data_IF_277320733787
#
_entry.id   IF_277320733787
#
_cell.length_a   1.000
_cell.length_b   1.000
_cell.length_c   1.000
_cell.angle_alpha   90.00
_cell.angle_beta   90.00
_cell.angle_gamma   90.00
#
_symmetry.space_group_name_H-M   'P 1'
#
loop_
_entity.id
_entity.type
_entity.pdbx_description
1 polymer ?
#
# COMPACT_ATOMS: atom_id res chain seq x y z
N UNK A 1 -25.64 -2.31 5.05
CA UNK A 1 -25.46 -3.83 5.52
C UNK A 1 -24.33 -4.10 6.28
N UNK A 2 -23.76 -4.35 7.28
CA UNK A 2 -22.42 -5.18 7.58
C UNK A 2 -22.60 -6.70 7.89
N UNK A 3 -22.46 -7.37 6.86
CA UNK A 3 -22.69 -8.85 6.46
C UNK A 3 -21.47 -9.67 7.70
N UNK A 4 -21.85 -10.64 8.38
CA UNK A 4 -21.49 -11.19 9.08
C UNK A 4 -20.65 -12.38 8.54
N UNK A 5 -20.79 -12.29 7.27
CA UNK A 5 -19.71 -13.53 6.46
C UNK A 5 -18.43 -12.75 6.01
N UNK A 6 -17.44 -13.79 6.91
CA UNK A 6 -16.36 -12.99 6.56
C UNK A 6 -15.59 -12.70 5.14
N UNK A 7 -16.62 -13.61 4.30
CA UNK A 7 -15.85 -13.37 2.72
C UNK A 7 -17.30 -13.13 2.05
N UNK A 8 -17.89 -11.89 3.03
CA UNK A 8 -18.82 -10.96 2.07
C UNK A 8 -18.34 -9.71 1.81
N UNK A 9 -18.16 -9.56 0.29
CA UNK A 9 -17.39 -8.41 -0.76
C UNK A 9 -17.82 -6.97 0.72
N UNK A 10 -17.30 -6.23 0.85
CA UNK A 10 -17.17 -5.04 1.67
C UNK A 10 -17.23 -4.00 0.95
N UNK A 11 -17.31 -4.03 -0.61
CA UNK A 11 -17.44 -2.64 -1.67
C UNK A 11 -17.13 -3.40 -3.02
N UNK A 12 -17.74 -3.02 -4.07
CA UNK A 12 -17.37 -2.78 -5.18
C UNK A 12 -17.06 -1.97 -6.28
N UNK A 13 -15.98 -1.96 -7.04
CA UNK A 13 -16.06 -0.89 -7.39
C UNK A 13 -16.58 -0.94 -8.63
N UNK A 14 -17.82 -0.67 -9.17
CA UNK A 14 -18.01 0.29 -10.40
C UNK A 14 -17.53 0.87 -11.54
N UNK A 15 -17.32 -0.04 -12.28
CA UNK A 15 -16.58 0.39 -13.93
C UNK A 15 -18.22 1.33 -14.19
N UNK A 16 -18.03 2.61 -14.82
CA UNK A 16 -18.98 3.42 -15.38
C UNK A 16 -19.16 3.50 -16.96
N UNK A 17 -18.00 2.84 -17.40
CA UNK A 17 -17.90 2.93 -18.82
C UNK A 17 -16.90 1.81 -19.46
N UNK A 18 -17.38 1.03 -20.34
CA UNK A 18 -16.70 -0.35 -20.94
C UNK A 18 -15.66 0.55 -22.02
N UNK A 19 -15.39 1.38 -21.89
CA UNK A 19 -14.55 2.42 -22.87
C UNK A 19 -12.81 2.87 -22.27
N UNK A 20 -13.47 2.69 -20.94
CA UNK A 20 -12.21 3.34 -20.14
C UNK A 20 -10.93 2.51 -20.50
N UNK A 21 -10.36 2.65 -21.46
CA UNK A 21 -8.87 1.79 -21.91
C UNK A 21 -7.86 1.29 -20.73
N UNK A 22 -7.93 2.04 -19.35
CA UNK A 22 -7.34 1.30 -18.01
C UNK A 22 -7.96 0.43 -17.50
N UNK A 23 -7.16 -0.87 -17.43
CA UNK A 23 -7.16 -1.93 -16.68
C UNK A 23 -7.39 -2.03 -15.08
N UNK A 24 -6.96 -0.41 -14.69
CA UNK A 24 -6.40 -0.24 -13.43
C UNK A 24 -7.24 0.76 -12.55
N UNK A 25 -7.97 0.67 -11.92
CA UNK A 25 -8.34 1.27 -10.98
C UNK A 25 -7.55 1.84 -10.11
N UNK A 26 -7.41 3.48 -9.84
CA UNK A 26 -6.64 4.26 -8.89
C UNK A 26 -7.10 5.63 -8.51
N UNK A 27 -6.81 5.47 -7.48
CA UNK A 27 -7.55 6.88 -6.97
C UNK A 27 -6.90 7.60 -6.27
N UNK A 28 -6.87 8.76 -6.30
CA UNK A 28 -5.87 9.89 -5.81
C UNK A 28 -5.01 10.72 -7.13
N UNK A 29 -5.10 10.25 -7.89
CA UNK A 29 -3.84 10.33 -9.33
C UNK A 29 -4.30 11.94 -10.00
N UNK A 30 -5.21 12.45 -9.28
CA UNK A 30 -5.35 14.06 -10.26
C UNK A 30 -4.41 15.17 -9.17
N UNK A 31 -4.32 15.01 -7.85
CA UNK A 31 -3.44 15.44 -6.71
C UNK A 31 -2.16 15.30 -6.66
N UNK A 32 -1.47 14.11 -7.01
CA UNK A 32 -0.55 13.65 -7.30
C UNK A 32 0.90 14.79 -7.65
N UNK A 33 2.10 15.33 -6.74
CA UNK A 33 3.13 15.68 -6.85
C UNK A 33 4.31 14.47 -7.27
N UNK A 34 4.55 14.38 -8.72
CA UNK A 34 5.23 13.35 -9.72
C UNK A 34 6.98 13.82 -9.29
N UNK A 35 7.55 14.83 -8.47
CA UNK A 35 8.81 14.94 -8.46
C UNK A 35 9.29 14.38 -7.41
N UNK A 36 8.13 14.13 -6.60
CA UNK A 36 8.32 13.60 -4.45
C UNK A 36 7.75 11.83 -4.64
N UNK A 37 8.19 11.13 -3.87
CA UNK A 37 7.92 9.94 -3.47
C UNK A 37 6.22 9.92 -3.79
N UNK A 38 5.61 8.89 -4.47
CA UNK A 38 4.17 8.70 -4.45
C UNK A 38 3.83 7.50 -3.44
N UNK A 39 3.35 7.47 -2.84
CA UNK A 39 2.66 6.20 -1.75
C UNK A 39 1.74 5.54 -2.53
N UNK A 40 1.78 4.22 -2.75
CA UNK A 40 0.58 3.36 -2.85
C UNK A 40 0.39 2.67 -1.96
N UNK A 41 -0.87 2.63 -1.92
CA UNK A 41 -1.61 1.92 -0.64
C UNK A 41 -2.53 1.00 -1.71
N UNK A 42 -3.10 -0.15 -0.36
CA UNK A 42 -3.85 -1.13 -1.62
C UNK A 42 -5.25 -0.22 -1.92
N UNK A 43 -5.80 0.42 -0.04
CA UNK A 43 -7.40 0.52 0.34
C UNK A 43 -7.23 2.46 -0.02
N UNK A 44 -8.53 2.87 -0.55
CA UNK A 44 -8.61 4.69 -0.14
C UNK A 44 -8.47 4.93 0.93
N UNK A 45 -8.93 3.67 2.31
CA UNK A 45 -9.00 4.07 3.52
C UNK A 45 -7.18 4.72 4.05
N UNK A 46 -6.81 4.31 3.58
CA UNK A 46 -5.25 4.40 3.92
C UNK A 46 -4.51 5.58 3.23
N UNK A 47 -4.62 5.61 1.80
CA UNK A 47 -3.71 5.95 0.81
C UNK A 47 -4.86 8.14 1.82
N UNK A 48 -6.13 8.50 1.69
CA UNK A 48 -6.63 9.44 1.89
C UNK A 48 -6.21 10.04 3.15
N UNK A 49 -5.81 9.84 3.92
CA UNK A 49 -4.74 10.21 4.95
C UNK A 49 -3.37 10.41 4.88
N UNK A 50 -2.48 9.92 4.00
CA UNK A 50 -1.66 10.30 3.57
C UNK A 50 -1.20 11.53 2.19
N UNK A 51 -0.08 12.08 2.63
CA UNK A 51 0.41 13.50 1.35
C UNK A 51 0.61 12.87 0.66
N UNK A 52 0.14 12.87 -0.89
CA UNK A 52 0.99 12.39 -2.52
C UNK A 52 1.15 10.84 -2.22
N UNK A 53 -0.29 10.46 -2.13
CA UNK A 53 -0.41 9.22 -1.86
C UNK A 53 -1.97 8.57 -3.05
N UNK A 54 -1.96 7.20 -3.36
CA UNK A 54 -2.76 6.73 -4.15
C UNK A 54 -3.48 5.36 -3.68
N UNK A 55 -4.41 5.03 -4.07
CA UNK A 55 -4.82 3.84 -3.77
C UNK A 55 -5.47 2.88 -5.50
N UNK A 56 -4.32 1.75 -4.95
CA UNK A 56 -4.59 0.88 -6.01
C UNK A 56 -5.34 0.11 -5.73
N UNK A 57 -6.70 -0.10 -6.33
CA UNK A 57 -8.05 -0.46 -6.02
C UNK A 57 -8.01 -2.44 -6.64
N UNK A 58 -6.95 -2.54 -7.33
CA UNK A 58 -6.98 -3.92 -8.17
C UNK A 58 -5.52 -4.54 -7.84
N UNK A 59 -5.46 -5.41 -8.32
CA UNK A 59 -3.72 -6.24 -7.76
C UNK A 59 -3.11 -5.40 -9.04
N UNK A 60 -2.94 -4.13 -8.94
CA UNK A 60 -1.87 -3.47 -9.95
C UNK A 60 -0.76 -3.14 -9.46
N UNK A 61 -0.18 -4.23 -10.42
CA UNK A 61 1.64 -4.04 -10.34
C UNK A 61 2.48 -2.75 -10.51
N UNK A 62 1.71 -1.92 -11.68
CA UNK A 62 2.82 -0.85 -11.88
C UNK A 62 1.53 0.14 -12.11
N UNK A 63 1.54 1.82 -12.14
CA UNK A 63 0.79 2.46 -12.43
C UNK A 63 1.08 3.35 -14.20
N UNK A 64 0.14 3.15 -14.92
CA UNK A 64 0.76 3.25 -16.80
C UNK A 64 1.12 4.98 -16.26
N UNK A 65 1.88 5.30 -17.04
CA UNK A 65 2.76 6.64 -17.40
C UNK A 65 3.21 7.37 -15.94
N UNK A 66 3.33 6.91 -15.45
CA UNK A 66 4.31 6.90 -13.91
C UNK A 66 5.94 6.08 -14.05
N UNK A 67 6.11 5.49 -14.95
CA UNK A 67 7.69 4.78 -15.05
C UNK A 67 8.83 5.77 -14.81
N UNK A 68 8.31 6.73 -14.70
CA UNK A 68 9.80 7.72 -14.42
C UNK A 68 9.20 8.59 -12.82
N UNK A 69 8.23 8.14 -12.16
CA UNK A 69 8.40 8.73 -10.55
C UNK A 69 8.56 7.52 -9.35
N UNK A 70 8.99 7.70 -8.65
CA UNK A 70 9.52 7.01 -7.56
C UNK A 70 7.73 6.65 -6.52
N UNK A 71 8.08 5.15 -7.02
CA UNK A 71 6.37 4.32 -6.28
C UNK A 71 6.93 4.04 -5.36
N UNK A 72 6.44 3.88 -3.89
CA UNK A 72 6.47 3.17 -2.85
C UNK A 72 5.51 2.80 -2.66
N UNK A 73 5.48 1.27 -2.80
CA UNK A 73 4.28 0.43 -2.57
C UNK A 73 4.40 0.26 -0.76
N UNK A 74 2.84 0.39 -0.14
CA UNK A 74 2.76 0.10 1.24
C UNK A 74 1.84 -0.85 1.29
N UNK A 75 2.32 -2.48 2.05
CA UNK A 75 1.49 -3.13 2.03
C UNK A 75 0.48 -3.06 3.45
N UNK A 76 -0.08 -4.20 3.33
CA UNK A 76 -1.01 -4.24 5.10
C UNK A 76 0.37 -4.76 5.59
N UNK A 77 0.00 -4.20 6.81
CA UNK A 77 1.24 -4.78 8.07
C UNK A 77 1.23 -5.89 8.60
N UNK A 78 1.33 -6.80 7.82
CA UNK A 78 0.56 -8.45 8.78
C UNK A 78 1.52 -9.63 7.85
N UNK A 79 2.39 -9.63 9.07
CA UNK A 79 3.77 -10.46 8.65
C UNK A 79 3.57 -12.05 8.60
N UNK A 80 2.49 -12.20 9.16
CA UNK A 80 1.58 -13.64 9.18
C UNK A 80 0.90 -14.08 8.13
N UNK A 81 0.42 -13.26 7.03
CA UNK A 81 -0.08 -13.39 6.32
C UNK A 81 0.74 -14.21 4.63
N UNK A 82 0.82 -15.08 4.86
CA UNK A 82 1.55 -15.77 3.33
C UNK A 82 1.03 -14.76 2.22
N UNK A 83 -0.12 -14.28 1.88
CA UNK A 83 -0.15 -13.85 0.87
C UNK A 83 0.45 -12.39 0.56
N UNK A 84 0.14 -11.52 1.92
CA UNK A 84 1.03 -10.02 1.73
C UNK A 84 2.12 -10.27 1.28
N UNK A 85 2.77 -11.51 2.42
CA UNK A 85 4.67 -11.26 2.04
C UNK A 85 4.75 -11.82 1.05
N UNK A 86 4.17 -13.02 0.28
CA UNK A 86 4.34 -13.07 -1.06
C UNK A 86 4.16 -11.80 -2.04
N UNK A 87 3.37 -10.95 -2.07
CA UNK A 87 2.74 -9.97 -2.67
C UNK A 87 4.37 -8.91 -2.20
N UNK A 88 4.98 -8.78 -1.26
CA UNK A 88 5.90 -8.05 -1.19
C UNK A 88 7.19 -8.25 -1.42
N UNK A 89 7.41 -10.00 -1.50
CA UNK A 89 8.49 -10.69 -2.15
C UNK A 89 8.62 -10.46 -3.47
N UNK A 90 7.11 -10.67 -4.27
CA UNK A 90 6.96 -10.32 -5.69
C UNK A 90 7.80 -9.04 -6.29
N UNK A 91 7.07 -7.88 -5.52
CA UNK A 91 7.51 -6.32 -5.46
C UNK A 91 9.10 -6.34 -5.66
N UNK A 92 9.64 -7.00 -4.14
CA UNK A 92 10.92 -6.97 -4.44
C UNK A 92 12.00 -7.20 -5.30
N UNK A 93 11.41 -8.43 -5.55
CA UNK A 93 12.05 -9.08 -6.88
C UNK A 93 11.88 -8.18 -7.78
N UNK A 94 10.62 -7.20 -8.24
CA UNK A 94 10.40 -6.94 -9.49
C UNK A 94 11.59 -5.52 -9.34
N UNK A 95 12.18 -5.13 -8.43
CA UNK A 95 13.10 -3.87 -7.87
C UNK A 95 11.94 -2.86 -8.05
N UNK A 96 10.94 -3.11 -7.43
CA UNK A 96 10.03 -2.32 -6.85
C UNK A 96 10.60 -1.63 -5.11
N UNK A 97 10.41 -0.31 -5.11
CA UNK A 97 10.48 0.42 -3.71
C UNK A 97 9.07 -0.26 -2.80
N UNK A 98 9.69 -0.65 -1.91
CA UNK A 98 8.24 -1.03 -0.87
C UNK A 98 8.73 -0.12 0.12
N UNK A 99 7.68 0.05 1.26
CA UNK A 99 8.00 0.46 2.72
C UNK A 99 7.65 -0.90 3.81
N UNK A 100 8.47 -1.01 4.60
CA UNK A 100 8.37 -1.81 5.02
C UNK A 100 8.42 -1.25 6.83
N UNK A 101 7.05 -1.04 7.58
CA UNK A 101 7.25 -0.66 8.67
C UNK A 101 8.12 -0.99 9.90
N UNK A 102 8.03 -0.46 10.69
CA UNK A 102 8.34 -0.56 12.36
C UNK A 102 7.83 -1.29 12.94
N UNK A 103 8.22 -2.20 13.53
CA UNK A 103 7.50 -3.28 14.48
C UNK A 103 6.69 -2.84 15.38
N UNK A 104 7.11 -1.82 16.07
CA UNK A 104 6.20 -0.59 17.21
C UNK A 104 4.43 -0.75 16.27
N UNK A 105 4.43 -0.76 14.80
CA UNK A 105 3.23 -0.52 14.15
C UNK A 105 1.99 -1.91 14.53
N UNK A 106 2.78 -3.34 15.00
CA UNK A 106 2.05 -4.38 14.76
C UNK A 106 1.16 -4.58 15.75
N UNK A 107 1.41 -3.42 16.74
CA UNK A 107 0.02 -3.66 18.03
C UNK A 107 -0.73 -2.21 17.38
N UNK A 108 -0.84 -2.14 16.74
CA UNK A 108 -1.89 -0.85 16.46
C UNK A 108 -2.77 -1.28 15.37
N UNK A 109 -2.39 -2.41 14.56
CA UNK A 109 -2.87 -3.09 13.72
C UNK A 109 -2.40 -3.53 12.12
N UNK A 110 -3.39 -3.83 11.15
CA UNK A 110 -2.29 -4.11 10.39
C UNK A 110 -3.02 -2.98 9.06
N UNK A 111 -3.52 -1.84 9.44
CA UNK A 111 -3.16 -0.95 7.99
C UNK A 111 -3.31 0.38 9.03
N UNK A 112 -2.72 2.02 8.16
CA UNK A 112 -3.18 3.41 8.22
C UNK A 112 -4.22 3.32 9.14
N UNK A 113 -5.43 2.92 8.22
CA UNK A 113 -6.68 3.16 9.35
C UNK A 113 -6.91 3.13 10.51
N UNK A 114 -6.27 1.53 10.43
CA UNK A 114 -5.95 0.90 12.20
C UNK A 114 -5.25 1.87 13.13
N UNK A 115 -4.30 2.63 13.05
CA UNK A 115 -3.23 3.24 13.24
C UNK A 115 -3.68 4.29 13.85
N UNK A 116 -4.43 5.06 13.09
CA UNK A 116 -5.33 6.22 13.27
C UNK A 116 -5.98 6.15 14.56
N UNK A 117 -6.82 4.84 14.32
CA UNK A 117 -7.80 4.83 15.20
C UNK A 117 -7.04 4.76 16.65
N UNK A 118 -6.24 3.97 16.58
CA UNK A 118 -5.27 4.25 17.50
C UNK A 118 -4.30 5.24 18.38
N UNK A 119 -4.76 6.56 17.65
CA UNK A 119 -4.09 7.57 18.11
C UNK A 119 -2.37 7.68 17.55
N UNK A 120 -2.30 7.37 16.28
CA UNK A 120 -0.78 7.05 15.51
C UNK A 120 -0.82 8.37 15.10
N UNK A 121 0.03 9.46 15.25
CA UNK A 121 0.02 10.75 14.45
C UNK A 121 0.32 10.77 13.23
N UNK A 122 -0.48 10.93 12.02
CA UNK A 122 -0.57 10.97 10.55
C UNK A 122 1.19 11.26 10.48
N UNK A 123 1.18 12.44 10.71
CA UNK A 123 2.74 12.69 10.64
C UNK A 123 3.77 11.81 10.53
N UNK A 124 4.10 11.35 11.90
CA UNK A 124 4.91 9.84 12.39
C UNK A 124 4.91 8.95 11.31
N UNK A 125 3.69 8.75 11.05
CA UNK A 125 3.36 7.41 9.95
C UNK A 125 4.13 7.99 8.42
N UNK A 126 3.68 9.03 8.27
CA UNK A 126 4.30 9.32 6.61
C UNK A 126 5.50 9.32 6.90
N UNK A 127 5.89 10.27 7.73
CA UNK A 127 7.82 10.08 8.04
C UNK A 127 8.18 8.66 8.30
N UNK A 128 7.53 7.79 8.72
CA UNK A 128 7.95 6.13 9.21
C UNK A 128 7.91 5.39 7.58
N UNK A 129 6.89 5.36 7.11
CA UNK A 129 6.47 5.36 5.75
C UNK A 129 7.86 5.52 4.80
N UNK A 130 7.96 6.46 4.58
CA UNK A 130 9.10 7.48 3.55
C UNK A 130 10.50 6.95 4.01
N UNK A 131 11.12 6.78 5.30
CA UNK A 131 12.15 6.30 5.67
C UNK A 131 12.33 5.16 6.00
N UNK A 132 11.64 4.23 5.99
CA UNK A 132 11.90 2.62 5.94
C UNK A 132 11.67 2.19 4.49
N UNK A 133 11.76 2.55 3.30
CA UNK A 133 11.82 2.44 2.27
C UNK A 133 12.93 1.63 1.48
N UNK A 134 12.60 0.74 0.99
CA UNK A 134 13.56 -0.22 0.45
C UNK A 134 13.33 -0.99 -0.99
N UNK A 135 14.51 -1.58 -1.70
CA UNK A 135 14.24 -1.99 -3.22
C UNK A 135 15.40 -2.96 -3.28
N UNK A 136 15.07 -4.18 -3.86
CA UNK A 136 16.02 -5.06 -4.48
C UNK A 136 16.50 -6.02 -3.75
N UNK A 137 17.57 -6.36 -3.28
CA UNK A 137 18.43 -7.33 -2.20
C UNK A 137 18.26 -6.90 -1.05
N UNK A 138 18.27 -5.38 -0.75
CA UNK A 138 17.73 -4.92 0.58
C UNK A 138 16.23 -5.07 1.11
N UNK A 139 15.40 -4.94 -0.05
CA UNK A 139 13.74 -5.06 0.17
C UNK A 139 14.08 -6.40 0.66
N UNK A 140 14.34 -7.21 0.14
CA UNK A 140 14.20 -8.89 0.53
C UNK A 140 14.68 -9.22 1.80
N UNK A 141 16.00 -8.59 2.07
CA UNK A 141 16.51 -8.85 3.66
C UNK A 141 15.55 -8.70 4.42
N UNK A 142 15.00 -7.34 4.74
CA UNK A 142 14.06 -5.92 5.39
C UNK A 142 12.58 -7.15 5.44
N UNK A 143 12.30 -7.82 3.98
CA UNK A 143 11.54 -8.41 4.82
C UNK A 143 11.39 -9.93 4.97
N UNK A 144 12.30 -10.18 4.96
CA UNK A 144 12.96 -11.96 5.81
C UNK A 144 13.08 -11.49 7.57
N UNK A 145 13.28 -10.30 7.89
CA UNK A 145 13.43 -9.60 9.16
C UNK A 145 11.99 -9.23 9.75
N UNK A 146 11.22 -9.02 8.61
CA UNK A 146 9.53 -8.31 9.50
C UNK A 146 8.47 -9.67 9.04
N UNK A 147 8.87 -10.59 8.11
CA UNK A 147 7.91 -11.79 7.87
C UNK A 147 7.69 -12.84 9.31
N UNK A 148 6.96 -12.95 9.90
CA UNK A 148 6.37 -14.35 10.83
C UNK A 148 6.27 -15.49 10.41
N UNK A 149 6.33 -16.13 9.23
CA UNK A 149 6.10 -16.97 8.75
C UNK A 149 7.11 -18.14 8.31
#
# INVERSE_FOLDING_TARGET
NISKDPNALRYIHAKFRDDCLHDQVIWGLNEIDKSRPIICCEGIFDAIFLDNAIALLTSVKTVKGYDNCQLVYLLDNEPRNKDIVKIAEQHAHAGRTISILPSKYLEYGKDINDFIKNNCSVQDIQKDILMNTYSGPRAILEIQKWRKI
#
